data_IF_293259035450
#
_entry.id   IF_293259035450
#
_cell.length_a   1.000
_cell.length_b   1.000
_cell.length_c   1.000
_cell.angle_alpha   90.00
_cell.angle_beta   90.00
_cell.angle_gamma   90.00
#
_symmetry.space_group_name_H-M   'P 1'
#
loop_
_entity.id
_entity.type
_entity.pdbx_description
1 polymer ?
#
# COMPACT_ATOMS: atom_id res chain seq x y z
N UNK A 1 13.67 10.45 -8.66
CA UNK A 1 12.54 9.60 -9.50
C UNK A 1 12.46 8.37 -9.31
N UNK A 2 12.64 7.31 -8.25
CA UNK A 2 13.08 5.87 -7.92
C UNK A 2 11.67 5.92 -7.10
N UNK A 3 10.68 5.85 -8.09
CA UNK A 3 10.06 4.03 -8.76
C UNK A 3 9.59 3.17 -7.15
N UNK A 4 8.41 3.10 -6.63
CA UNK A 4 7.79 1.91 -5.72
C UNK A 4 8.97 0.87 -6.63
N UNK A 5 9.24 -0.08 -5.70
CA UNK A 5 10.01 -1.36 -5.88
C UNK A 5 8.89 -1.88 -6.95
N UNK A 6 9.79 -2.32 -8.22
CA UNK A 6 9.00 -2.62 -9.67
C UNK A 6 9.15 -3.53 -9.65
N UNK A 7 7.92 -3.84 -8.98
CA UNK A 7 7.54 -5.70 -8.32
C UNK A 7 6.25 -5.75 -8.04
N UNK A 8 5.38 -4.56 -8.15
CA UNK A 8 3.99 -4.30 -8.18
C UNK A 8 3.68 -4.49 -6.15
N UNK A 9 4.50 -4.18 -5.69
CA UNK A 9 4.20 -4.12 -4.12
C UNK A 9 4.98 -2.91 -3.38
N UNK A 10 4.00 -2.32 -2.81
CA UNK A 10 3.86 -1.42 -2.09
C UNK A 10 4.56 -1.89 -0.13
N UNK A 11 5.35 -1.29 0.39
CA UNK A 11 5.31 -1.72 1.76
C UNK A 11 5.25 -0.46 3.04
N UNK A 12 4.00 -0.87 3.46
CA UNK A 12 3.43 0.29 4.80
C UNK A 12 3.51 -0.12 6.40
N UNK A 13 3.84 0.84 6.88
CA UNK A 13 4.12 0.59 8.08
C UNK A 13 3.06 1.24 9.11
N UNK A 14 2.42 -0.01 9.60
CA UNK A 14 1.24 0.30 9.98
C UNK A 14 1.26 0.83 11.60
N UNK A 15 0.98 1.96 11.80
CA UNK A 15 1.70 2.51 13.25
C UNK A 15 0.90 2.04 14.06
N UNK A 16 -0.66 1.68 14.37
CA UNK A 16 -1.59 1.30 15.28
C UNK A 16 -1.04 0.17 15.53
N UNK A 17 -0.59 -1.19 14.92
CA UNK A 17 -0.03 -1.99 15.04
C UNK A 17 1.34 -2.59 15.01
N UNK A 18 2.11 -1.75 14.87
CA UNK A 18 3.41 -1.69 14.51
C UNK A 18 4.33 -2.92 13.79
N UNK A 19 3.49 -2.83 12.77
CA UNK A 19 3.94 -4.28 12.02
C UNK A 19 4.55 -3.14 10.35
N UNK A 20 4.92 -4.05 9.45
CA UNK A 20 4.71 -3.62 8.05
C UNK A 20 3.87 -4.83 7.09
N UNK A 21 3.24 -3.95 6.31
CA UNK A 21 2.19 -5.00 5.35
C UNK A 21 2.58 -4.70 3.69
N UNK A 22 2.14 -5.83 3.17
CA UNK A 22 2.80 -5.59 1.73
C UNK A 22 1.27 -5.59 1.00
N UNK A 23 0.91 -4.44 0.07
CA UNK A 23 0.55 -3.96 -0.81
C UNK A 23 0.60 -4.11 -1.97
N UNK A 24 -0.28 -5.20 -1.97
CA UNK A 24 -0.09 -6.28 -3.39
C UNK A 24 -1.28 -5.88 -5.03
N UNK A 25 -2.20 -5.11 -4.71
CA UNK A 25 -3.62 -5.03 -5.16
C UNK A 25 -4.14 -3.42 -4.93
N UNK A 26 -5.01 -2.99 -5.77
CA UNK A 26 -5.41 -1.78 -5.19
C UNK A 26 -6.65 -1.61 -6.04
N UNK A 27 -7.70 -0.95 -5.24
CA UNK A 27 -9.12 -1.04 -5.70
C UNK A 27 -8.84 -0.10 -7.50
N UNK A 28 -8.30 1.26 -7.42
CA UNK A 28 -8.34 1.78 -8.14
C UNK A 28 -6.58 2.62 -8.71
N UNK A 29 -6.87 2.68 -10.21
CA UNK A 29 -5.60 3.45 -10.61
C UNK A 29 -5.02 4.11 -10.19
N UNK A 30 -5.84 5.48 -9.78
CA UNK A 30 -5.93 6.57 -8.75
C UNK A 30 -4.83 5.95 -7.71
N UNK A 31 -5.33 5.29 -6.42
CA UNK A 31 -4.59 4.97 -5.27
C UNK A 31 -3.88 4.62 -5.66
N UNK A 32 -3.25 3.59 -6.26
CA UNK A 32 -2.29 2.91 -6.93
C UNK A 32 -0.63 4.12 -7.57
N UNK A 33 -1.67 5.42 -8.08
CA UNK A 33 -0.60 6.26 -8.49
C UNK A 33 -0.34 7.21 -7.38
N UNK A 34 -1.36 7.59 -6.64
CA UNK A 34 -0.81 8.68 -5.89
C UNK A 34 0.26 8.06 -4.29
N UNK A 35 -0.47 6.51 -3.83
CA UNK A 35 0.99 6.13 -3.40
C UNK A 35 2.38 6.09 -4.07
N UNK A 36 2.32 6.06 -5.59
CA UNK A 36 3.36 6.27 -5.95
C UNK A 36 4.34 7.12 -5.82
N UNK A 37 3.33 8.14 -5.88
CA UNK A 37 3.72 9.56 -6.20
C UNK A 37 4.35 10.20 -4.67
N UNK A 38 3.69 9.34 -3.23
CA UNK A 38 4.59 9.82 -1.90
C UNK A 38 5.83 10.02 -1.71
N UNK A 39 6.20 10.72 -1.42
CA UNK A 39 7.60 10.50 -0.76
C UNK A 39 7.83 9.65 0.48
N UNK A 40 9.28 8.99 0.18
CA UNK A 40 9.51 7.91 1.64
C UNK A 40 9.41 8.78 2.74
N UNK A 41 8.40 8.24 4.02
CA UNK A 41 8.54 8.47 4.83
C UNK A 41 7.10 9.31 5.13
N UNK A 42 6.45 9.33 4.05
CA UNK A 42 4.57 9.99 4.20
C UNK A 42 4.18 9.37 4.61
N UNK A 43 3.24 10.13 5.81
CA UNK A 43 2.01 9.54 6.45
C UNK A 43 0.71 9.73 5.91
N UNK A 44 -0.34 8.57 5.66
CA UNK A 44 -1.91 9.01 5.12
C UNK A 44 -2.62 7.77 5.50
N UNK A 45 -4.25 8.28 6.18
CA UNK A 45 -4.64 7.09 6.43
C UNK A 45 -4.63 6.09 4.97
N UNK A 46 -4.86 4.92 4.88
CA UNK A 46 -5.28 4.28 4.24
C UNK A 46 -6.13 3.19 4.57
N UNK A 47 -7.58 2.89 3.68
CA UNK A 47 -8.10 1.35 3.99
C UNK A 47 -7.42 -0.29 3.15
N UNK A 48 -7.96 -0.77 3.89
CA UNK A 48 -7.21 -1.66 2.85
C UNK A 48 -7.93 -3.21 3.95
N UNK A 49 -7.76 -4.51 2.86
CA UNK A 49 -8.81 -5.52 3.07
C UNK A 49 -7.01 -6.45 2.82
N UNK A 50 -7.38 -7.44 3.62
CA UNK A 50 -6.72 -9.05 2.97
C UNK A 50 -6.81 -9.44 2.14
N UNK A 51 -6.17 -9.86 1.00
CA UNK A 51 -5.89 -10.84 -0.12
C UNK A 51 -6.11 -12.00 0.57
N UNK A 52 -7.38 -12.94 0.38
CA UNK A 52 -7.38 -14.23 0.38
C UNK A 52 -6.30 -15.37 -0.44
N UNK A 53 -5.32 -16.26 0.19
CA UNK A 53 -4.95 -17.15 -0.76
C UNK A 53 -3.32 -16.34 -1.14
N UNK A 54 -3.15 -15.27 -0.56
CA UNK A 54 -1.48 -14.69 -0.88
C UNK A 54 -0.53 -14.04 0.39
N UNK A 55 -1.10 -14.83 1.55
CA UNK A 55 -0.29 -14.88 2.54
C UNK A 55 -0.41 -13.76 3.22
N UNK A 56 0.27 -12.77 3.68
CA UNK A 56 0.63 -11.41 3.95
C UNK A 56 0.47 -10.22 3.08
N UNK A 57 -0.24 -10.31 2.16
CA UNK A 57 -0.50 -9.85 1.26
C UNK A 57 -2.12 -8.70 1.19
N UNK A 58 -1.85 -7.84 1.06
CA UNK A 58 -3.20 -6.58 1.65
C UNK A 58 -3.50 -5.50 -0.19
N UNK A 59 -4.85 -5.36 0.17
CA UNK A 59 -5.67 -4.93 -1.39
C UNK A 59 -6.13 -3.51 -0.81
N UNK A 60 -5.45 -2.12 -1.27
CA UNK A 60 -6.03 -0.82 -0.92
C UNK A 60 -7.21 -0.89 -1.45
N UNK A 61 -8.28 -0.38 -0.28
CA UNK A 61 -9.67 -0.44 -0.78
C UNK A 61 -10.30 0.99 -0.48
N UNK A 62 -9.16 2.18 0.26
CA UNK A 62 -9.88 3.32 -0.24
C UNK A 62 -8.90 4.16 0.45
N UNK A 63 -8.29 5.52 0.10
CA UNK A 63 -7.79 6.43 0.30
C UNK A 63 -8.49 7.77 0.42
N UNK A 64 -8.58 8.36 1.00
CA UNK A 64 -9.51 9.78 1.47
C UNK A 64 -8.96 11.17 0.66
#
# INVERSE_FOLDING_TARGET
WRSMTRHGTVTVFVEAEHTCRHLVDFASEEAEALLDGLPTGATLPIEMERVAGRGDGWRVTGIP
#
